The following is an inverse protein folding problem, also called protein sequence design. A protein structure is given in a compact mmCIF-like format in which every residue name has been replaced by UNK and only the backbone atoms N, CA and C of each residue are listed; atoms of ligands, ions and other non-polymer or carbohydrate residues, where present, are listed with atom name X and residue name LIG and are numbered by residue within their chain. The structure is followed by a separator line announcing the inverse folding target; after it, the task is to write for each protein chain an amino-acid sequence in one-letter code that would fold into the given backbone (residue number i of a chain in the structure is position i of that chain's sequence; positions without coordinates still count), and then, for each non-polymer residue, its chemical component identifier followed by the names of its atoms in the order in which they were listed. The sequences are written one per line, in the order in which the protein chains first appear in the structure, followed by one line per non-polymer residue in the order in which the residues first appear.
data_IF_687852191039
#
_entry.id   IF_687852191039
#
_cell.length_a   1.000
_cell.length_b   1.000
_cell.length_c   1.000
_cell.angle_alpha   90.00
_cell.angle_beta   90.00
_cell.angle_gamma   90.00
#
_symmetry.space_group_name_H-M   'P 1'
#
loop_
_entity.id
_entity.type
_entity.pdbx_description
1 polymer ?
#
# COMPACT_ATOMS: atom_id res chain seq x y z
N UNK A 1 9.31 -3.32 -4.40
CA UNK A 1 10.12 -2.75 -5.02
C UNK A 1 9.95 -2.65 -6.38
N UNK A 2 9.66 -1.75 -7.31
CA UNK A 2 8.87 -1.11 -8.57
C UNK A 2 8.90 -2.18 -9.57
N UNK A 3 8.05 -2.45 -9.96
CA UNK A 3 8.30 -3.53 -11.43
C UNK A 3 8.46 -2.68 -12.87
N UNK A 4 9.33 -2.97 -13.46
CA UNK A 4 9.22 -2.48 -14.53
C UNK A 4 8.92 -3.28 -15.55
N UNK A 5 7.81 -3.35 -16.20
CA UNK A 5 7.27 -4.60 -17.34
C UNK A 5 7.82 -3.22 -18.72
N UNK A 6 8.61 -3.22 -19.35
CA UNK A 6 9.24 -2.65 -20.75
C UNK A 6 8.56 -3.30 -21.75
N UNK A 7 8.18 -4.60 -22.14
CA UNK A 7 6.82 -5.45 -23.01
C UNK A 7 5.87 -4.79 -22.68
N UNK A 8 5.27 -4.49 -21.49
CA UNK A 8 4.08 -3.91 -21.72
C UNK A 8 3.93 -2.22 -21.38
N UNK A 9 4.83 -1.54 -21.48
CA UNK A 9 5.41 -0.49 -21.27
C UNK A 9 4.75 -0.07 -20.00
N UNK A 10 4.35 -0.77 -18.72
CA UNK A 10 3.86 -0.87 -17.58
C UNK A 10 4.80 -0.43 -16.07
N UNK A 11 4.78 0.65 -15.32
CA UNK A 11 5.38 0.81 -14.18
C UNK A 11 4.56 0.15 -12.67
N UNK A 12 4.64 -0.56 -12.09
CA UNK A 12 4.43 -0.56 -11.10
C UNK A 12 4.82 -0.37 -9.93
N UNK A 13 4.17 0.83 -8.64
CA UNK A 13 5.00 1.29 -7.52
C UNK A 13 4.10 1.29 -6.13
N UNK A 14 4.89 1.16 -4.93
CA UNK A 14 4.20 1.20 -3.73
C UNK A 14 4.53 2.37 -3.13
N UNK A 15 3.55 2.70 -2.70
CA UNK A 15 3.15 3.87 -1.92
C UNK A 15 2.61 3.57 -0.57
N UNK A 16 3.66 3.75 1.18
CA UNK A 16 2.93 3.44 2.20
C UNK A 16 2.57 4.84 3.03
N UNK A 17 1.25 5.20 3.74
CA UNK A 17 0.83 5.95 4.43
C UNK A 17 1.55 5.49 5.95
N UNK A 18 2.28 6.32 6.17
CA UNK A 18 2.65 5.73 7.82
C UNK A 18 2.29 6.74 8.45
N UNK A 19 2.55 6.72 9.55
CA UNK A 19 2.32 7.89 11.15
C UNK A 19 1.68 7.30 12.19
N UNK A 20 1.31 7.66 13.75
CA UNK A 20 1.13 7.48 14.54
C UNK A 20 -0.58 6.97 14.62
N UNK A 21 -1.20 6.47 15.54
CA UNK A 21 -2.27 5.52 15.61
C UNK A 21 -3.40 7.01 15.36
N UNK A 22 -4.65 6.70 14.57
CA UNK A 22 -5.92 7.78 14.57
C UNK A 22 -4.77 9.01 14.25
N UNK A 23 -4.01 8.93 13.40
CA UNK A 23 -3.32 10.57 12.44
C UNK A 23 -4.18 10.76 10.58
N UNK A 24 -5.41 10.10 10.90
CA UNK A 24 -6.14 10.07 9.66
C UNK A 24 -5.18 9.02 8.13
N UNK A 25 -4.39 8.04 8.47
CA UNK A 25 -4.09 7.42 7.15
C UNK A 25 -5.25 6.75 6.29
N UNK A 26 -6.10 6.23 7.20
CA UNK A 26 -6.98 5.21 6.29
C UNK A 26 -8.14 6.41 5.39
N UNK A 27 -8.25 7.85 6.47
CA UNK A 27 -9.08 8.66 5.98
C UNK A 27 -8.82 8.95 4.70
N UNK A 28 -7.33 9.37 4.67
CA UNK A 28 -6.39 9.73 3.62
C UNK A 28 -7.12 8.60 2.38
N UNK A 29 -6.62 7.65 2.67
CA UNK A 29 -7.09 6.72 1.46
C UNK A 29 -8.15 6.41 1.19
N UNK A 30 -9.54 7.06 2.35
CA UNK A 30 -10.78 6.79 1.25
C UNK A 30 -11.13 8.07 0.73
N UNK A 31 -10.73 9.00 0.95
CA UNK A 31 -10.68 10.56 0.55
C UNK A 31 -10.19 9.93 -0.97
N UNK A 32 -9.01 9.78 -1.02
CA UNK A 32 -8.78 9.47 -2.44
C UNK A 32 -8.94 8.57 -2.91
N UNK A 33 -10.32 7.54 -2.46
CA UNK A 33 -11.05 6.50 -3.17
C UNK A 33 -11.82 7.46 -3.87
N UNK A 34 -12.78 8.12 -3.00
CA UNK A 34 -13.89 9.18 -3.02
C UNK A 34 -14.01 9.96 -4.55
N UNK A 35 -12.57 10.52 -4.37
CA UNK A 35 -12.30 11.47 -5.06
C UNK A 35 -11.51 11.50 -6.58
N UNK A 36 -11.13 10.00 -6.71
CA UNK A 36 -10.83 9.79 -7.96
C UNK A 36 -12.00 8.89 -8.77
N UNK A 37 -11.62 9.51 -10.11
CA UNK A 37 -12.84 8.64 -11.41
C UNK A 37 -12.76 7.40 -10.73
N UNK A 38 -13.75 6.59 -10.62
CA UNK A 38 -13.99 5.03 -10.73
C UNK A 38 -13.25 4.34 -12.01
N UNK A 39 -13.07 5.18 -12.83
CA UNK A 39 -12.25 3.86 -14.25
C UNK A 39 -10.61 4.10 -13.42
N UNK A 40 -9.94 4.84 -12.95
CA UNK A 40 -8.92 4.86 -12.37
C UNK A 40 -8.04 4.42 -11.11
N UNK A 41 -9.11 3.66 -10.64
CA UNK A 41 -9.01 3.21 -9.39
C UNK A 41 -9.93 1.65 -9.47
N UNK A 42 -8.78 0.75 -8.65
CA UNK A 42 -9.98 -0.46 -8.44
C UNK A 42 -10.57 -0.39 -6.40
N UNK A 43 -10.80 -1.30 -6.52
CA UNK A 43 -11.42 -1.53 -4.92
C UNK A 43 -10.45 -1.04 -3.94
N UNK A 44 -11.17 -0.55 -3.34
CA UNK A 44 -10.77 -0.45 -2.06
C UNK A 44 -10.78 -1.96 -0.71
N UNK A 45 -9.51 -2.25 -0.52
CA UNK A 45 -9.81 -3.61 0.01
C UNK A 45 -8.74 -3.35 1.14
N UNK A 46 -9.99 -3.26 2.39
CA UNK A 46 -9.69 -2.80 4.32
C UNK A 46 -9.74 -5.07 4.23
N UNK A 47 -8.34 -5.12 4.68
CA UNK A 47 -8.33 -6.14 5.83
C UNK A 47 -8.75 -5.75 7.05
N UNK A 48 -9.07 -6.52 7.93
CA UNK A 48 -9.63 -6.72 9.31
C UNK A 48 -9.44 -7.85 10.00
N UNK A 49 -8.82 -8.37 10.91
CA UNK A 49 -8.88 -9.29 11.78
C UNK A 49 -9.90 -9.58 12.93
N UNK A 50 -10.24 -10.46 13.08
CA UNK A 50 -11.22 -11.20 14.17
C UNK A 50 -10.23 -11.06 15.59
N UNK A 51 -9.61 -11.10 15.89
CA UNK A 51 -8.93 -11.78 16.77
C UNK A 51 -8.10 -10.15 17.87
N UNK A 52 -8.26 -9.76 17.18
CA UNK A 52 -7.65 -8.53 18.19
C UNK A 52 -7.89 -7.05 17.39
N UNK A 53 -9.11 -5.81 17.66
CA UNK A 53 -9.28 -4.78 17.18
C UNK A 53 -8.33 -4.46 15.76
N UNK A 54 -8.64 -4.43 15.17
CA UNK A 54 -8.47 -4.22 13.25
C UNK A 54 -7.32 -3.75 13.28
N UNK A 55 -6.28 -4.36 12.69
CA UNK A 55 -5.78 -4.58 11.91
C UNK A 55 -6.00 -3.82 9.97
N UNK A 56 -6.77 -2.58 10.05
CA UNK A 56 -6.96 -2.31 8.40
C UNK A 56 -5.62 -1.81 8.13
N UNK A 57 -5.45 -2.88 7.22
CA UNK A 57 -5.00 -2.74 6.01
C UNK A 57 -5.81 -1.81 4.77
N UNK A 58 -5.23 -0.72 4.18
CA UNK A 58 -5.89 -0.15 2.73
C UNK A 58 -5.15 -0.42 1.85
N UNK A 59 -5.68 -1.10 1.04
CA UNK A 59 -5.33 -1.13 -0.54
C UNK A 59 -5.90 -0.43 -1.58
N UNK A 60 -5.22 0.54 -2.40
CA UNK A 60 -5.88 1.26 -3.61
C UNK A 60 -4.98 1.31 -4.78
N UNK A 61 -4.88 0.56 -5.60
CA UNK A 61 -4.65 0.33 -6.84
C UNK A 61 -4.88 1.65 -7.32
N UNK A 62 -3.95 2.43 -8.04
CA UNK A 62 -4.61 3.80 -9.01
C UNK A 62 -3.86 3.86 -10.40
N UNK A 63 -4.77 4.04 -11.49
CA UNK A 63 -4.06 3.60 -12.99
C UNK A 63 -4.01 5.50 -13.23
N UNK A 64 -2.91 5.89 -13.42
CA UNK A 64 -2.18 6.80 -14.16
C UNK A 64 -2.12 6.27 -15.71
N UNK A 65 -2.45 6.94 -16.75
CA UNK A 65 -2.14 7.01 -18.11
C UNK A 65 -1.32 8.25 -18.60
N UNK A 66 -0.44 7.36 -19.60
CA UNK A 66 0.56 8.59 -20.29
C UNK A 66 1.64 9.49 -19.60
N UNK A 67 2.16 8.58 -18.37
CA UNK A 67 3.32 9.35 -17.39
C UNK A 67 4.77 8.74 -18.33
N UNK A 68 5.08 9.84 -18.96
CA UNK A 68 6.24 9.37 -20.01
C UNK A 68 6.35 8.41 -20.89
N UNK A 69 4.97 7.76 -21.23
CA UNK A 69 4.75 7.19 -22.37
C UNK A 69 4.31 5.51 -21.55
N UNK A 70 4.28 5.08 -20.50
CA UNK A 70 4.36 3.87 -19.28
C UNK A 70 2.72 4.38 -18.45
N UNK A 71 1.70 3.11 -19.16
CA UNK A 71 1.03 2.98 -17.97
C UNK A 71 1.40 3.10 -16.36
N UNK A 72 1.23 3.26 -15.78
CA UNK A 72 1.82 3.68 -14.33
C UNK A 72 0.15 3.15 -13.08
N UNK A 73 0.96 1.89 -12.39
CA UNK A 73 -0.30 1.58 -11.61
C UNK A 73 0.60 2.18 -9.92
N UNK A 74 -0.29 2.98 -8.90
CA UNK A 74 0.14 3.10 -8.10
C UNK A 74 -0.19 2.07 -7.03
N UNK A 75 0.16 1.19 -6.21
CA UNK A 75 -0.56 0.71 -4.91
C UNK A 75 -0.08 1.47 -3.52
N UNK A 76 -1.51 1.88 -3.21
CA UNK A 76 -1.00 2.66 -1.76
C UNK A 76 -1.78 1.94 -0.62
N UNK A 77 -0.93 1.75 0.65
CA UNK A 77 -0.99 0.59 1.60
C UNK A 77 -1.16 1.75 2.78
N UNK A 78 -1.89 1.41 3.45
CA UNK A 78 -1.41 2.05 4.78
C UNK A 78 -1.02 1.05 6.12
N UNK A 79 -0.46 1.29 7.05
CA UNK A 79 -0.10 0.88 8.46
C UNK A 79 -0.78 0.77 9.58
N UNK A 80 -1.43 -0.18 10.16
CA UNK A 80 -1.43 -0.03 11.56
C UNK A 80 -1.09 0.90 12.35
N UNK A 81 -1.96 2.06 13.11
CA UNK A 81 -1.07 3.10 13.95
C UNK A 81 -0.36 2.73 15.43
N UNK A 82 -1.37 1.43 15.55
CA UNK A 82 -0.83 0.94 16.85
C UNK A 82 0.27 0.29 17.32
N UNK A 83 0.91 0.74 18.54
CA UNK A 83 2.65 0.31 18.72
C UNK A 83 3.07 -1.43 18.70
N UNK A 84 1.99 -1.85 18.85
CA UNK A 84 1.91 -3.74 18.85
C UNK A 84 2.06 -4.24 17.70
N UNK A 85 1.54 -3.41 16.67
CA UNK A 85 1.26 -4.43 15.59
C UNK A 85 2.69 -3.79 14.70
N UNK A 86 4.36 -3.73 15.54
CA UNK A 86 5.08 -3.64 14.22
C UNK A 86 5.99 -4.91 13.28
N UNK A 87 5.32 -5.73 13.41
CA UNK A 87 5.78 -7.08 12.63
C UNK A 87 4.73 -6.70 11.27
N UNK A 88 3.37 -6.18 11.39
CA UNK A 88 2.93 -5.81 10.18
C UNK A 88 3.67 -4.89 9.21
N UNK A 89 3.82 -3.84 10.51
CA UNK A 89 4.55 -2.21 9.99
C UNK A 89 5.59 -2.71 8.79
N UNK A 90 6.53 -3.78 9.35
CA UNK A 90 7.87 -4.16 8.64
C UNK A 90 6.97 -4.72 7.31
N UNK A 91 6.13 -5.51 6.92
CA UNK A 91 6.19 -6.53 6.43
C UNK A 91 5.65 -5.44 5.11
N UNK A 92 4.53 -4.24 5.83
CA UNK A 92 3.99 -3.36 4.61
C UNK A 92 4.76 -2.58 4.31
N UNK A 93 6.07 -2.66 4.61
CA UNK A 93 7.00 -1.61 4.18
C UNK A 93 8.02 -2.49 2.81
N UNK A 94 7.90 -3.73 3.27
CA UNK A 94 8.80 -4.43 2.17
C UNK A 94 8.34 -4.07 0.71
N UNK A 95 9.30 -3.43 0.06
CA UNK A 95 9.51 -3.34 -1.10
C UNK A 95 8.67 -1.78 -1.67
N UNK A 96 8.81 -0.90 -0.20
CA UNK A 96 8.27 0.11 -0.48
C UNK A 96 8.87 1.22 -1.25
N UNK A 97 8.66 2.08 -2.26
CA UNK A 97 8.85 2.88 -3.42
C UNK A 97 8.72 3.83 -2.90
N UNK A 98 7.54 4.96 -2.36
CA UNK A 98 7.85 5.81 -1.85
C UNK A 98 6.68 5.68 -0.61
N UNK A 99 7.05 6.67 0.82
CA UNK A 99 6.46 6.97 2.00
C UNK A 99 5.58 8.58 1.96
N UNK A 100 4.34 8.64 2.71
CA UNK A 100 3.85 9.59 3.40
C UNK A 100 3.93 9.63 4.43
N UNK A 101 4.07 10.13 4.90
CA UNK A 101 4.24 10.21 6.62
C UNK A 101 3.60 11.58 7.03
N UNK A 102 1.85 10.98 7.95
CA UNK A 102 0.88 11.38 8.00
C UNK A 102 1.10 11.75 9.57
N UNK A 103 1.64 13.09 10.07
CA UNK A 103 1.51 13.40 11.26
C UNK A 103 0.35 14.34 11.78
N UNK A 104 0.21 13.55 13.16
CA UNK A 104 -1.23 14.46 13.77
C UNK A 104 -1.01 15.85 14.43
N UNK A 105 -1.69 17.00 14.03
CA UNK A 105 -1.18 18.50 14.15
C UNK A 105 -1.32 18.83 15.62
N UNK A 106 -2.28 18.36 16.50
CA UNK A 106 -2.94 18.64 17.66
C UNK A 106 -1.60 18.59 18.54
N UNK A 107 -1.73 19.34 19.82
CA UNK A 107 -0.16 19.45 20.59
C UNK A 107 0.10 18.54 21.26
N UNK A 108 -1.07 17.51 21.77
CA UNK A 108 -0.88 16.13 22.26
C UNK A 108 -0.30 14.66 21.35
N UNK A 109 -0.15 15.49 20.20
CA UNK A 109 0.89 14.24 19.48
C UNK A 109 1.74 14.35 19.23
N UNK A 110 2.88 15.24 19.54
CA UNK A 110 3.93 15.55 19.70
C UNK A 110 4.74 13.91 19.64
N UNK A 111 4.60 13.39 20.89
CA UNK A 111 5.82 12.57 21.39
C UNK A 111 5.19 10.93 19.92
N UNK A 112 4.20 11.15 19.85
CA UNK A 112 3.52 10.05 19.36
C UNK A 112 4.27 9.86 17.83
N UNK A 113 3.95 11.10 17.80
CA UNK A 113 4.62 11.26 15.92
C UNK A 113 6.31 11.53 15.91
N UNK A 114 6.92 11.67 16.73
CA UNK A 114 8.46 11.43 16.54
C UNK A 114 8.61 9.92 16.95
N UNK A 115 7.85 9.54 17.99
CA UNK A 115 7.73 7.66 17.95
C UNK A 115 7.85 7.17 16.41
N UNK A 116 6.44 7.32 16.28
CA UNK A 116 6.18 7.13 14.86
C UNK A 116 7.13 7.24 13.82
N UNK A 117 8.08 7.87 13.60
CA UNK A 117 9.10 8.46 12.52
C UNK A 117 10.23 7.65 13.11
N UNK A 118 10.61 7.66 14.26
CA UNK A 118 11.68 6.89 14.45
C UNK A 118 11.59 5.25 14.48
N UNK A 119 10.32 4.89 14.61
CA UNK A 119 10.01 3.29 13.93
C UNK A 119 9.83 3.08 12.46
N UNK A 120 9.42 4.01 11.61
CA UNK A 120 9.65 4.48 10.28
C UNK A 120 11.05 4.16 9.93
N UNK A 121 12.24 4.51 10.53
CA UNK A 121 13.43 4.84 10.49
C UNK A 121 13.87 3.21 10.72
N UNK A 122 13.34 2.92 12.00
CA UNK A 122 13.84 1.13 12.70
C UNK A 122 13.99 0.06 11.46
N UNK A 123 12.32 0.41 11.36
CA UNK A 123 11.76 -0.54 10.15
C UNK A 123 12.20 -0.65 8.69
N UNK A 124 12.65 0.02 8.02
CA UNK A 124 13.08 0.01 6.94
C UNK A 124 14.36 -0.27 7.38
N UNK A 125 15.66 0.45 8.10
CA UNK A 125 16.86 0.01 8.51
C UNK A 125 16.88 -1.59 8.74
N UNK A 126 15.78 -2.34 9.36
CA UNK A 126 15.63 -3.98 8.87
C UNK A 126 15.87 -4.94 7.26
N UNK A 127 14.93 -3.72 6.41
CA UNK A 127 15.18 -3.90 4.95
C UNK A 127 17.19 -3.54 4.68
N UNK A 128 18.01 -3.05 5.53
CA UNK A 128 19.06 -2.40 4.65
C UNK A 128 18.09 -1.08 3.68
N UNK A 129 17.60 -0.36 4.00
CA UNK A 129 16.81 0.62 3.21
C UNK A 129 17.50 2.18 4.47
N UNK A 130 18.30 2.79 3.76
CA UNK A 130 17.89 4.23 4.42
C UNK A 130 17.17 4.69 4.00
N UNK A 131 15.92 5.74 4.84
CA UNK A 131 15.01 6.61 4.79
C UNK A 131 15.12 7.67 3.85
N UNK A 132 16.52 8.22 3.33
CA UNK A 132 17.25 8.98 2.78
C UNK A 132 17.14 8.61 1.03
N UNK A 133 16.95 7.49 0.77
CA UNK A 133 17.22 7.12 -0.27
C UNK A 133 15.75 6.60 -1.05
N UNK A 134 14.91 6.85 -0.48
CA UNK A 134 12.99 6.82 -0.30
C UNK A 134 12.26 8.07 -0.56
N UNK A 135 11.66 8.32 -1.51
CA UNK A 135 10.88 9.27 -1.68
C UNK A 135 10.24 9.22 -0.65
N UNK A 136 10.27 10.88 0.23
CA UNK A 136 8.58 10.64 1.26
C UNK A 136 8.70 12.41 1.50
N UNK A 137 7.33 12.73 1.25
CA UNK A 137 6.35 13.53 1.40
C UNK A 137 5.80 13.39 3.11
N UNK A 138 6.20 14.67 3.67
CA UNK A 138 5.33 15.05 5.41
C UNK A 138 4.30 15.58 4.81
N UNK A 139 2.86 14.99 5.38
CA UNK A 139 1.40 15.22 5.60
C UNK A 139 1.18 15.32 7.15
N UNK A 140 0.67 17.39 7.14
CA UNK A 140 0.56 17.94 8.59
C UNK A 140 -0.84 17.37 8.37
N UNK A 141 -1.86 16.59 9.05
CA UNK A 141 -3.09 16.45 9.03
C UNK A 141 -3.88 16.85 10.27
N UNK A 142 -4.93 17.26 10.44
CA UNK A 142 -6.11 17.39 11.33
C UNK A 142 -5.77 18.96 11.46
N UNK A 143 -5.85 19.67 10.37
CA UNK A 143 -5.40 21.87 10.38
C UNK A 143 -7.09 22.37 10.46
N UNK A 144 -7.97 21.24 10.34
CA UNK A 144 -9.37 21.44 10.67
C UNK A 144 -9.70 21.59 12.04
N UNK A 145 -8.85 20.97 13.11
CA UNK A 145 -8.65 21.11 14.49
C UNK A 145 -8.43 22.01 15.48
N UNK A 146 -9.05 22.84 16.45
CA UNK A 146 -8.10 23.46 17.43
C UNK A 146 -7.30 22.82 18.51
N UNK A 147 -6.19 23.78 18.78
CA UNK A 147 -5.03 23.28 19.74
C UNK A 147 -4.15 22.21 19.06
N UNK A 148 -3.81 22.76 17.75
CA UNK A 148 -2.52 22.39 17.00
C UNK A 148 -1.58 22.96 16.92
N UNK A 149 -0.66 22.52 16.86
CA UNK A 149 0.91 22.95 16.70
C UNK A 149 0.84 23.29 15.81
N UNK A 150 1.38 24.76 15.35
CA UNK A 150 1.84 25.45 14.14
C UNK A 150 2.53 24.18 13.06
N UNK A 151 2.96 25.01 12.09
CA UNK A 151 3.27 24.09 10.08
C UNK A 151 4.86 24.77 10.57
N UNK A 152 5.53 25.17 11.19
CA UNK A 152 6.58 26.20 11.50
C UNK A 152 7.22 24.76 12.73
N UNK A 153 6.26 24.45 14.03
CA UNK A 153 6.90 23.70 15.30
C UNK A 153 6.92 22.09 14.83
N UNK A 154 5.70 22.12 13.89
CA UNK A 154 5.86 20.87 13.27
C UNK A 154 6.92 20.25 12.19
N UNK A 155 7.17 21.11 11.26
CA UNK A 155 8.19 21.18 10.53
C UNK A 155 9.93 21.58 11.11
N UNK A 156 9.95 22.10 12.27
CA UNK A 156 11.05 21.98 12.65
C UNK A 156 10.96 20.42 13.63
N UNK A 157 10.09 19.95 13.99
CA UNK A 157 10.23 18.67 14.72
C UNK A 157 10.56 17.55 14.23
N UNK A 158 9.80 16.97 12.84
CA UNK A 158 9.70 16.46 12.20
C UNK A 158 10.43 16.20 10.92
N UNK A 159 11.20 17.63 9.90
CA UNK A 159 11.22 17.15 9.16
C UNK A 159 12.87 18.26 8.85
N UNK A 160 13.59 17.71 9.72
CA UNK A 160 15.33 17.84 9.60
C UNK A 160 15.94 18.30 8.24
N UNK A 161 15.25 16.95 7.31
CA UNK A 161 15.65 16.91 5.74
C UNK A 161 14.96 17.91 4.97
N UNK A 162 14.12 18.74 5.26
CA UNK A 162 13.82 19.59 4.26
C UNK A 162 12.75 18.87 3.38
N UNK A 163 12.16 17.94 3.57
CA UNK A 163 11.04 17.04 2.69
C UNK A 163 9.93 18.04 2.36
N UNK A 164 9.44 18.19 1.28
CA UNK A 164 8.37 18.98 0.93
C UNK A 164 7.10 18.27 2.17
N UNK A 165 6.15 19.25 2.49
CA UNK A 165 5.08 19.12 3.33
C UNK A 165 4.25 19.87 2.88
N UNK A 166 3.23 19.04 3.24
CA UNK A 166 1.98 19.92 3.16
C UNK A 166 0.80 20.44 4.23
N UNK A 167 -0.03 20.75 4.68
CA UNK A 167 -1.12 21.24 5.32
C UNK A 167 -2.14 20.44 5.21
N UNK A 168 -2.52 19.68 5.49
CA UNK A 168 -4.00 18.60 4.85
C UNK A 168 -5.12 18.59 6.12
N UNK A 169 -6.47 18.34 5.62
CA UNK A 169 -7.43 18.08 6.64
C UNK A 169 -7.95 16.77 5.59
N UNK A 170 -7.73 15.46 6.36
CA UNK A 170 -8.25 14.29 5.81
C UNK A 170 -9.66 14.22 6.05
N UNK A 171 -10.69 14.68 7.03
CA UNK A 171 -11.89 14.90 7.04
C UNK A 171 -12.40 15.18 5.56
N UNK A 172 -12.01 16.73 5.47
CA UNK A 172 -12.39 17.49 4.20
C UNK A 172 -11.88 17.30 2.77
N UNK A 173 -10.75 16.23 3.13
CA UNK A 173 -10.17 15.92 2.10
C UNK A 173 -9.19 17.07 1.61
N UNK A 174 -8.70 18.05 2.00
CA UNK A 174 -7.59 19.18 1.47
C UNK A 174 -6.79 19.05 2.21
N UNK A 175 -5.53 19.41 1.08
CA UNK A 175 -4.09 18.78 0.95
C UNK A 175 -4.24 17.27 0.50
N UNK A 176 -5.42 16.69 0.83
CA UNK A 176 -4.90 15.30 0.24
C UNK A 176 -4.39 14.32 -0.90
N UNK A 177 -4.72 14.87 -2.06
CA UNK A 177 -5.18 14.49 -3.08
C UNK A 177 -3.57 15.49 -3.76
N UNK A 178 -3.05 16.53 -3.25
CA UNK A 178 -1.79 17.57 -3.56
C UNK A 178 -0.49 16.48 -3.23
N UNK A 179 -0.83 15.80 -1.39
CA UNK A 179 0.23 15.21 -0.84
C UNK A 179 0.48 14.12 -1.76
N UNK A 180 -0.76 13.40 -1.82
CA UNK A 180 -0.65 11.89 -2.90
C UNK A 180 0.27 12.33 -4.48
N UNK A 181 -0.26 13.29 -4.47
CA UNK A 181 0.69 13.43 -6.37
C UNK A 181 1.66 14.15 -6.06
N UNK A 182 2.19 14.66 -5.37
CA UNK A 182 3.31 15.15 -4.82
C UNK A 182 4.33 13.74 -4.59
N UNK A 183 4.14 12.75 -3.92
CA UNK A 183 4.77 11.41 -3.76
C UNK A 183 4.92 10.74 -4.72
N UNK A 184 3.41 10.66 -5.39
CA UNK A 184 3.70 10.08 -7.10
C UNK A 184 4.78 10.29 -7.50
N UNK A 185 4.61 11.69 -8.11
CA UNK A 185 6.01 12.59 -8.82
C UNK A 185 7.18 12.31 -8.32
N UNK A 186 7.51 12.70 -7.21
CA UNK A 186 9.19 11.90 -6.45
C UNK A 186 9.07 11.02 -7.14
N UNK A 187 8.61 9.75 -6.68
CA UNK A 187 8.48 8.13 -6.87
C UNK A 187 8.58 8.13 -8.28
N UNK A 188 8.21 8.54 -9.00
CA UNK A 188 8.37 8.32 -10.70
C UNK A 188 10.01 9.14 -11.35
N UNK A 189 9.79 10.20 -10.47
CA UNK A 189 11.33 10.93 -11.08
C UNK A 189 12.33 9.98 -10.15
N UNK A 190 12.23 8.95 -9.13
CA UNK A 190 13.35 8.30 -8.53
C UNK A 190 13.46 6.83 -8.90
N UNK A 191 12.80 7.06 -9.67
CA UNK A 191 12.46 5.67 -10.45
C UNK A 191 13.02 5.68 -11.78
N UNK A 192 13.36 6.89 -12.05
CA UNK A 192 14.05 6.96 -13.56
C UNK A 192 15.18 7.22 -13.55
N UNK A 193 15.48 7.96 -12.63
CA UNK A 193 16.91 8.22 -11.74
C UNK A 193 17.79 6.84 -11.96
N UNK A 194 17.03 5.71 -10.91
CA UNK A 194 17.18 4.38 -10.81
C UNK A 194 17.23 3.72 -12.23
N UNK A 195 16.57 3.95 -13.28
CA UNK A 195 16.72 3.12 -15.11
C UNK A 195 18.08 3.58 -15.79
N UNK A 196 17.93 5.10 -15.65
CA UNK A 196 19.56 5.70 -16.36
C UNK A 196 20.15 4.92 -15.69
N UNK A 197 20.47 4.84 -14.31
CA UNK A 197 21.68 4.56 -14.12
C UNK A 197 22.36 2.85 -14.46
N UNK A 198 21.34 2.19 -14.83
CA UNK A 198 21.42 0.56 -14.98
C UNK A 198 21.76 0.85 -16.71
N UNK A 199 21.88 1.20 -17.07
CA UNK A 199 22.31 1.20 -18.67
C UNK A 199 23.55 2.46 -18.66
N UNK A 200 24.85 2.61 -18.15
CA UNK A 200 25.88 2.87 -18.55
C UNK A 200 26.62 2.53 -20.44
N UNK A 201 25.82 2.68 -21.16
CA UNK A 201 25.75 1.99 -22.49
C UNK A 201 25.46 2.26 -23.45
N UNK A 202 24.03 2.61 -23.97
CA UNK A 202 23.41 3.12 -24.52
C UNK A 202 23.13 4.73 -25.00
N UNK A 203 24.20 5.14 -25.79
CA UNK A 203 24.54 6.58 -26.40
C UNK A 203 23.41 6.68 -27.48
N UNK A 204 22.15 7.73 -27.67
CA UNK A 204 21.29 8.14 -28.67
C UNK A 204 21.84 8.18 -29.83
N UNK A 205 22.68 7.07 -30.57
CA UNK A 205 22.64 7.74 -32.20
C UNK A 205 21.27 8.10 -32.83
N UNK A 206 21.75 9.53 -33.05
CA UNK A 206 20.21 9.72 -34.15
C UNK A 206 20.20 9.34 -35.79
N UNK A 207 19.29 8.69 -35.72
CA UNK A 207 18.97 7.64 -37.31
C UNK A 207 18.70 9.20 -38.29
N UNK A 208 19.86 9.06 -38.73
CA UNK A 208 20.14 9.93 -40.01
C UNK A 208 18.75 9.41 -41.64
N UNK A 209 17.75 10.61 -41.60
CA UNK A 209 17.48 10.33 -42.86
C UNK A 209 17.92 10.17 -44.47
N UNK A 210 17.31 8.95 -44.69
CA UNK A 210 17.38 9.28 -46.29
C UNK A 210 16.08 8.54 -46.52
N UNK A 211 16.02 8.67 -47.43
CA UNK A 211 14.28 8.68 -48.60
C UNK A 211 14.67 7.60 -49.16
N UNK A 212 13.75 7.02 -49.45
CA UNK A 212 13.31 6.66 -51.01
C UNK A 212 11.93 5.87 -50.76
N UNK A 213 10.99 5.56 -51.50
CA UNK A 213 9.29 5.28 -51.83
C UNK A 213 9.56 4.11 -52.58
N UNK A 214 9.04 2.94 -52.26
CA UNK A 214 7.55 2.48 -53.75
C UNK A 214 7.05 1.47 -52.52
N UNK A 215 5.87 1.45 -52.89
CA UNK A 215 4.67 0.93 -52.98
C UNK A 215 4.86 -1.08 -53.07
N UNK A 216 4.38 -1.92 -52.50
CA UNK A 216 3.31 -3.22 -53.53
C UNK A 216 2.52 -3.53 -52.31
N UNK A 217 0.95 -3.70 -52.95
CA UNK A 217 -0.09 -4.13 -52.24
C UNK A 217 0.02 -5.40 -51.86
N UNK A 218 -0.30 -6.02 -51.22
CA UNK A 218 -0.99 -7.21 -51.01
C UNK A 218 -2.19 -7.67 -49.59
N UNK A 219 -3.63 -7.60 -50.17
CA UNK A 219 -4.98 -8.15 -49.28
C UNK A 219 -4.02 -9.15 -49.21
N UNK A 220 -5.04 -9.47 -47.30
CA UNK A 220 -6.19 -10.65 -47.11
C UNK A 220 -5.49 -10.95 -45.83
N UNK A 221 -7.42 -11.23 -45.29
CA UNK A 221 -7.44 -11.83 -44.10
C UNK A 221 -7.32 -10.84 -42.41
N UNK A 222 -8.44 -10.49 -42.19
CA UNK A 222 -8.92 -10.36 -40.46
C UNK A 222 -8.69 -11.38 -39.82
N UNK A 223 -8.45 -10.60 -38.64
CA UNK A 223 -8.28 -12.14 -37.16
C UNK A 223 -9.67 -11.51 -36.70
N UNK A 224 -10.98 -12.40 -36.38
CA UNK A 224 -11.94 -12.34 -35.32
C UNK A 224 -11.81 -11.93 -34.19
N UNK A 225 -12.31 -11.24 -33.31
CA UNK A 225 -11.96 -10.53 -31.92
C UNK A 225 -12.48 -12.20 -31.40
N UNK A 226 -11.94 -12.15 -29.67
CA UNK A 226 -12.14 -13.46 -29.00
C UNK A 226 -13.12 -12.85 -28.21
N UNK A 227 -14.31 -14.44 -27.58
CA UNK A 227 -15.64 -14.69 -26.99
C UNK A 227 -15.59 -13.55 -25.86
N UNK A 228 -16.60 -12.68 -25.51
CA UNK A 228 -16.71 -12.00 -24.04
C UNK A 228 -16.94 -13.03 -23.27
N UNK A 229 -16.64 -13.29 -21.69
CA UNK A 229 -16.62 -13.84 -20.93
C UNK A 229 -18.07 -13.48 -20.50
N UNK A 230 -19.09 -14.17 -19.90
CA UNK A 230 -20.51 -14.54 -19.79
C UNK A 230 -20.60 -14.24 -18.30
N UNK A 231 -21.81 -13.33 -18.50
CA UNK A 231 -22.54 -12.66 -17.20
C UNK A 231 -22.17 -13.41 -15.95
N UNK A 232 -21.88 -12.42 -14.40
CA UNK A 232 -21.97 -12.85 -13.48
C UNK A 232 -23.42 -12.88 -13.28
N UNK A 233 -24.12 -13.84 -12.11
CA UNK A 233 -24.66 -13.90 -11.34
C UNK A 233 -25.85 -13.01 -10.45
N UNK A 234 -27.23 -12.75 -11.54
CA UNK A 234 -27.82 -11.55 -10.82
C UNK A 234 -27.73 -12.02 -9.11
N UNK A 235 -27.26 -10.74 -8.58
CA UNK A 235 -27.82 -10.57 -7.26
C UNK A 235 -29.28 -9.55 -6.95
N UNK A 236 -30.13 -9.56 -6.89
CA UNK A 236 -31.74 -8.91 -6.87
C UNK A 236 -30.94 -7.91 -5.38
N UNK A 237 -31.60 -7.19 -5.62
CA UNK A 237 -31.48 -6.19 -3.89
C UNK A 237 -32.77 -6.40 -3.44
N UNK A 238 -32.48 -6.99 -1.99
CA UNK A 238 -34.05 -7.38 -1.35
C UNK A 238 -34.57 -5.55 -0.80
N UNK A 239 -35.56 -5.23 -1.67
CA UNK A 239 -36.17 -4.12 -0.46
C UNK A 239 -35.90 -4.50 0.81
N UNK A 240 -34.72 -3.57 1.64
CA UNK A 240 -35.28 -3.02 3.11
C UNK A 240 -36.49 -2.00 3.13
N UNK A 241 -37.56 -2.53 3.70
CA UNK A 241 -38.70 -1.42 3.70
C UNK A 241 -38.59 -0.83 5.37
N UNK A 242 -38.00 0.52 5.01
CA UNK A 242 -38.11 1.35 6.46
C UNK A 242 -39.48 1.62 7.40
N UNK A 243 -39.54 0.88 8.32
CA UNK A 243 -40.28 1.24 9.49
C UNK A 243 -39.55 2.15 10.02
N UNK A 244 -40.16 3.46 10.53
CA UNK A 244 -39.45 4.40 11.79
C UNK A 244 -40.44 3.77 13.21
N UNK A 245 -39.78 2.97 14.31
CA UNK A 245 -39.69 2.86 15.35
C UNK A 245 -38.95 4.20 16.05
N UNK A 246 -39.74 5.00 16.65
CA UNK A 246 -39.03 5.95 17.84
C UNK A 246 -39.22 4.97 19.00
N UNK A 247 -37.92 4.62 19.88
CA UNK A 247 -38.23 4.36 21.24
C UNK A 247 -36.78 4.92 21.24
N UNK A 248 -36.98 5.89 22.93
CA UNK A 248 -36.08 6.28 23.63
C UNK A 248 -35.07 5.34 23.94
N UNK A 249 -33.54 5.40 23.92
CA UNK A 249 -32.29 5.05 24.38
C UNK A 249 -32.49 4.99 25.82
N UNK A 250 -32.30 4.30 26.21
CA UNK A 250 -32.36 4.12 27.92
C UNK A 250 -31.20 3.13 28.08
N UNK A 251 -30.20 3.32 27.15
CA UNK A 251 -29.05 2.85 27.64
C UNK A 251 -28.01 3.32 28.76
N UNK A 252 -27.90 3.13 30.36
CA UNK A 252 -27.22 3.49 30.89
C UNK A 252 -25.09 4.37 30.50
N UNK A 253 -25.03 5.49 30.88
CA UNK A 253 -23.93 6.07 30.33
C UNK A 253 -22.78 5.06 31.21
N UNK A 254 -22.05 4.35 30.08
CA UNK A 254 -20.35 3.91 30.14
C UNK A 254 -19.83 3.94 31.15
N UNK A 255 -20.04 2.63 32.19
CA UNK A 255 -18.91 3.01 32.91
C UNK A 255 -17.86 2.38 32.52
N UNK A 256 -16.55 3.14 32.86
CA UNK A 256 -15.21 2.39 32.81
C UNK A 256 -15.01 0.86 34.42
N UNK A 257 -14.42 -0.25 33.77
CA UNK A 257 -14.80 -1.34 34.59
C UNK A 257 -13.00 -0.52 35.57
N UNK A 258 -13.00 -1.02 36.52
CA UNK A 258 -12.02 -0.64 37.44
C UNK A 258 -11.09 -1.91 37.20
N UNK A 259 -9.86 -1.47 37.23
CA UNK A 259 -8.54 -2.33 37.06
C UNK A 259 -8.58 -3.48 38.06
N UNK A 260 -8.87 -4.63 37.07
CA UNK A 260 -9.05 -6.07 37.80
C UNK A 260 -7.56 -6.31 37.15
N UNK A 261 -6.62 -6.39 38.04
CA UNK A 261 -5.55 -6.92 37.44
C UNK A 261 -5.56 -8.54 37.08
N UNK A 262 -6.13 -8.88 36.27
CA UNK A 262 -5.82 -10.06 35.31
C UNK A 262 -4.58 -10.71 35.47
N UNK A 263 -4.36 -11.63 36.52
CA UNK A 263 -3.65 -12.56 36.11
C UNK A 263 -3.43 -13.90 34.95
N UNK A 264 -1.97 -12.96 34.21
CA UNK A 264 -1.54 -14.03 32.90
C UNK A 264 -2.14 -15.22 33.28
N UNK A 265 -2.89 -15.60 32.14
CA UNK A 265 -3.67 -16.96 31.95
C UNK A 265 -2.56 -17.74 30.76
N UNK A 266 -2.19 -18.97 31.75
CA UNK A 266 -1.38 -19.53 31.04
C UNK A 266 -1.65 -20.41 30.02
N UNK A 267 -2.20 -19.86 28.89
CA UNK A 267 -2.21 -20.69 27.52
C UNK A 267 -1.09 -20.96 26.95
N UNK A 268 -1.26 -22.22 26.85
CA UNK A 268 0.32 -23.00 25.97
C UNK A 268 0.28 -22.25 24.68
N UNK A 269 2.03 -22.00 24.48
CA UNK A 269 1.67 -21.12 22.96
C UNK A 269 1.44 -22.29 21.59
N UNK A 270 0.60 -21.34 21.09
CA UNK A 270 0.44 -21.99 19.65
C UNK A 270 1.13 -22.21 18.44
N UNK A 271 1.41 -23.78 18.85
CA UNK A 271 1.75 -24.93 17.69
C UNK A 271 1.37 -25.27 16.75
N UNK A 272 1.46 -24.04 15.66
CA UNK A 272 1.08 -24.80 14.05
C UNK A 272 1.85 -26.06 13.47
N UNK A 273 1.06 -26.75 13.34
CA UNK A 273 1.55 -28.28 12.50
C UNK A 273 1.00 -28.20 11.03
N UNK A 274 2.48 -28.60 10.28
CA UNK A 274 2.12 -28.60 8.75
C UNK A 274 1.69 -30.15 8.80
N UNK A 275 0.08 -29.52 8.22
CA UNK A 275 -0.58 -30.67 7.72
C UNK A 275 -0.38 -30.88 6.12
N UNK A 276 -0.27 -30.17 5.05
CA UNK A 276 0.20 -30.53 3.98
C UNK A 276 1.07 -29.63 3.71
N UNK A 277 2.19 -29.71 2.62
CA UNK A 277 2.78 -29.26 1.52
C UNK A 277 1.98 -29.78 0.54
N UNK A 278 2.02 -29.10 -0.03
CA UNK A 278 1.96 -29.08 -2.11
C UNK A 278 2.48 -28.89 -2.67
N UNK A 279 2.91 -29.23 -4.00
CA UNK A 279 3.85 -29.20 -5.57
C UNK A 279 4.81 -27.82 -5.69
N UNK A 280 5.85 -27.69 -5.16
CA UNK A 280 6.16 -26.58 -5.48
C UNK A 280 6.37 -25.97 -6.95
N UNK A 281 5.81 -24.51 -7.02
CA UNK A 281 5.64 -24.35 -8.43
C UNK A 281 6.68 -23.19 -8.99
N UNK A 282 7.03 -23.35 -10.11
CA UNK A 282 8.35 -22.17 -10.60
C UNK A 282 7.30 -20.98 -11.12
N UNK A 283 6.90 -19.84 -10.21
CA UNK A 283 6.56 -18.33 -10.40
C UNK A 283 7.34 -17.98 -11.86
N UNK A 284 8.48 -17.96 -11.73
CA UNK A 284 9.32 -17.66 -12.32
C UNK A 284 11.12 -18.45 -12.10
N UNK A 285 12.09 -17.92 -13.26
CA UNK A 285 13.17 -18.41 -12.71
C UNK A 285 13.99 -18.17 -11.54
N UNK A 286 13.53 -17.20 -11.13
CA UNK A 286 13.93 -16.41 -9.72
C UNK A 286 12.87 -16.89 -8.61
N UNK A 287 11.86 -17.38 -8.68
CA UNK A 287 10.69 -17.32 -8.03
C UNK A 287 10.31 -18.79 -7.87
N UNK A 288 9.89 -19.43 -6.25
CA UNK A 288 9.07 -20.69 -6.35
C UNK A 288 8.42 -20.39 -5.44
N UNK A 289 7.14 -21.14 -5.54
CA UNK A 289 5.80 -20.43 -4.61
C UNK A 289 5.69 -22.04 -4.04
N UNK A 290 5.58 -22.30 -2.89
CA UNK A 290 5.17 -23.72 -2.42
C UNK A 290 4.18 -23.47 -1.23
N UNK A 291 2.38 -23.99 -1.74
CA UNK A 291 1.73 -23.64 -1.01
C UNK A 291 1.68 -24.81 0.38
N UNK A 292 1.19 -24.84 1.20
CA UNK A 292 1.36 -25.23 2.49
C UNK A 292 -0.05 -25.11 3.20
N UNK A 293 -0.60 -26.00 3.95
CA UNK A 293 -2.16 -26.13 4.78
C UNK A 293 -1.32 -26.44 6.40
N UNK A 294 -1.49 -25.61 7.20
CA UNK A 294 -1.40 -25.64 8.75
C UNK A 294 -2.73 -25.79 9.40
N UNK A 295 -2.57 -26.71 10.26
CA UNK A 295 -3.24 -27.24 11.48
C UNK A 295 -3.18 -26.42 12.32
N UNK A 296 -4.08 -25.90 13.33
CA UNK A 296 -4.36 -25.20 14.27
C UNK A 296 -4.93 -26.32 15.49
N UNK A 297 -4.41 -25.55 16.95
CA UNK A 297 -3.82 -26.76 17.54
C UNK A 297 -5.23 -27.34 18.03
N UNK A 298 -6.43 -26.46 17.75
CA UNK A 298 -7.66 -26.67 18.28
C UNK A 298 -8.85 -27.18 17.68
N UNK A 299 -8.50 -27.82 16.02
CA UNK A 299 -9.73 -28.58 14.93
C UNK A 299 -8.34 -28.84 14.06
N UNK A 300 -8.00 -30.12 13.82
CA UNK A 300 -7.53 -30.86 12.72
C UNK A 300 -8.08 -30.72 11.52
N UNK A 301 -9.30 -30.45 11.22
CA UNK A 301 -10.09 -29.97 10.22
C UNK A 301 -10.08 -28.62 10.12
N UNK A 302 -9.81 -28.16 10.52
CA UNK A 302 -9.75 -26.21 10.04
C UNK A 302 -8.16 -25.70 9.57
N UNK A 303 -8.11 -25.77 8.35
CA UNK A 303 -6.60 -26.04 7.59
C UNK A 303 -6.63 -24.35 7.02
N UNK A 304 -5.23 -23.83 7.34
CA UNK A 304 -5.15 -22.41 6.92
C UNK A 304 -4.00 -22.69 5.73
N UNK A 305 -4.24 -21.78 4.78
CA UNK A 305 -3.56 -22.19 3.68
C UNK A 305 -3.15 -20.76 3.53
N UNK A 306 -1.81 -21.17 3.75
CA UNK A 306 -0.61 -19.91 3.41
C UNK A 306 0.49 -20.63 1.80
N UNK A 307 0.57 -19.46 1.48
CA UNK A 307 1.18 -19.96 -0.23
C UNK A 307 2.80 -19.34 0.46
N UNK A 308 3.75 -20.07 0.19
CA UNK A 308 5.10 -19.16 0.83
C UNK A 308 6.03 -18.88 -0.14
N UNK A 309 6.08 -17.49 -0.83
CA UNK A 309 6.40 -17.61 -1.72
C UNK A 309 8.76 -17.25 -1.58
N UNK A 310 9.62 -17.98 -2.34
CA UNK A 310 11.21 -17.82 -2.23
C UNK A 310 11.28 -16.82 -3.82
N UNK A 311 12.11 -15.88 -3.64
CA UNK A 311 12.23 -15.07 -4.53
C UNK A 311 13.94 -15.48 -4.01
N UNK A 312 15.17 -16.13 -5.23
CA UNK A 312 16.62 -16.32 -5.22
C UNK A 312 16.72 -15.50 -6.03
N UNK A 313 17.21 -14.85 -5.17
CA UNK A 313 18.56 -13.75 -6.30
C UNK A 313 20.25 -14.94 -6.56
N UNK A 314 20.33 -15.17 -7.94
CA UNK A 314 21.50 -15.29 -8.71
C UNK A 314 21.16 -16.99 -9.14
N UNK A 315 19.86 -17.18 -8.43
CA UNK A 315 19.90 -19.04 -8.80
C UNK A 315 19.79 -19.68 -10.11
N UNK A 316 20.15 -19.12 -10.84
CA UNK A 316 20.58 -19.27 -12.27
C UNK A 316 22.13 -18.83 -12.85
N UNK A 317 23.38 -19.55 -12.00
CA UNK A 317 24.68 -19.09 -12.96
C UNK A 317 24.52 -19.48 -14.22
N UNK A 318 24.81 -18.37 -15.20
CA UNK A 318 25.51 -18.36 -16.05
C UNK A 318 26.39 -18.67 -16.44
N UNK A 319 26.69 -19.63 -16.70
CA UNK A 319 28.17 -20.45 -17.27
C UNK A 319 28.48 -19.94 -18.30
N UNK A 320 29.24 -18.96 -18.48
CA UNK A 320 30.32 -18.23 -19.53
C UNK A 320 31.64 -18.39 -18.85
#
# INVERSE_FOLDING_TARGET
MAIFNYKKREISAKIVYYGPALCGKTTNVQQIHQKLNPRQRGDLVSLATDADRTLFFDFLPIELENVGGFKTRFQIYTVPGQVYYNSTRKAVLTGVDGVIFVADSQISMEQENLESLNNLIENLKYYNRDITQIPMIMQYNKQDLDEIMSLEQLDALLNQRKLPSFAASAVTGDGVLQTLTACCKQVLNDLKRKSVRADPGSSPQKPSKTTDAQKTLNKTATPTPPPRPQSAPDIRPQNITEEPTSQTDKRPPFAFPETNQAQPTSGEPFKPTIAQVGKARLINPQTISLPIRLATDNDPNKLLSVDITFSINNFIQTNL
#
